data_IF_731584846861
#
_entry.id   IF_731584846861
#
_cell.length_a   1.000
_cell.length_b   1.000
_cell.length_c   1.000
_cell.angle_alpha   90.00
_cell.angle_beta   90.00
_cell.angle_gamma   90.00
#
_symmetry.space_group_name_H-M   'P 1'
#
loop_
_entity.id
_entity.type
_entity.pdbx_description
1 polymer ?
#
# COMPACT_ATOMS: atom_id res chain seq x y z
N UNK A 1 28.05 18.01 -7.55
CA UNK A 1 27.02 17.17 -7.48
C UNK A 1 26.51 16.05 -6.15
N UNK A 2 25.50 16.83 -5.60
CA UNK A 2 25.46 16.67 -4.10
C UNK A 2 25.19 15.07 -4.06
N UNK A 3 25.90 13.93 -3.64
CA UNK A 3 25.50 12.95 -3.66
C UNK A 3 24.69 12.68 -2.25
N UNK A 4 23.55 12.86 -2.32
CA UNK A 4 22.38 12.20 -1.71
C UNK A 4 22.84 11.27 -1.09
N UNK A 5 22.84 11.28 0.39
CA UNK A 5 23.53 9.83 1.13
C UNK A 5 21.55 8.97 1.38
N UNK A 6 22.29 7.49 1.31
CA UNK A 6 21.02 6.56 1.63
C UNK A 6 20.00 7.59 2.93
N UNK A 7 20.56 8.05 3.71
CA UNK A 7 20.11 8.56 5.12
C UNK A 7 19.67 10.07 4.85
N UNK A 8 19.69 10.82 3.94
CA UNK A 8 18.95 11.95 3.70
C UNK A 8 18.05 11.67 2.82
N UNK A 9 18.42 10.57 2.01
CA UNK A 9 16.96 9.99 0.97
C UNK A 9 15.78 9.55 2.35
N UNK A 10 15.87 8.91 2.71
CA UNK A 10 15.02 8.39 3.79
C UNK A 10 14.31 9.28 5.12
N UNK A 11 15.23 10.66 4.86
CA UNK A 11 14.96 11.56 5.60
C UNK A 11 13.93 12.17 4.82
N UNK A 12 14.45 12.59 3.80
CA UNK A 12 13.15 13.71 2.54
C UNK A 12 11.81 12.98 2.40
N UNK A 13 11.68 11.32 2.24
CA UNK A 13 11.01 10.53 2.05
C UNK A 13 10.11 10.74 3.66
N UNK A 14 10.58 10.65 5.05
CA UNK A 14 10.08 10.73 6.42
C UNK A 14 9.32 12.31 6.48
N UNK A 15 9.73 13.14 5.84
CA UNK A 15 9.43 14.11 5.35
C UNK A 15 7.89 14.59 4.81
N UNK A 16 8.07 13.84 3.75
CA UNK A 16 6.85 13.75 2.64
C UNK A 16 6.04 13.20 3.46
N UNK A 17 5.99 12.02 4.51
CA UNK A 17 4.47 11.68 5.06
C UNK A 17 5.39 11.59 5.94
N UNK A 18 3.33 12.17 6.66
CA UNK A 18 3.45 12.95 7.82
C UNK A 18 2.29 11.56 8.71
N UNK A 19 2.87 10.84 9.97
CA UNK A 19 2.22 9.95 11.00
C UNK A 19 0.83 11.23 11.38
N UNK A 20 -0.29 10.52 11.09
CA UNK A 20 -1.57 11.48 11.73
C UNK A 20 -2.42 9.95 12.50
N UNK A 21 -3.00 11.04 13.96
CA UNK A 21 -3.86 9.77 14.33
C UNK A 21 -5.26 9.28 13.56
N UNK A 22 -5.96 8.41 13.75
CA UNK A 22 -6.98 7.84 12.94
C UNK A 22 -8.09 8.86 12.78
N UNK A 23 -7.92 9.43 13.73
CA UNK A 23 -9.06 10.33 14.34
C UNK A 23 -9.20 10.96 13.70
N UNK A 24 -7.86 12.30 12.75
CA UNK A 24 -7.87 13.05 12.72
C UNK A 24 -8.16 13.06 10.76
N UNK A 25 -8.53 11.68 10.27
CA UNK A 25 -8.73 11.46 8.89
C UNK A 25 -10.23 12.10 8.43
N UNK A 26 -10.76 12.58 7.55
CA UNK A 26 -12.07 12.73 7.07
C UNK A 26 -11.76 11.74 5.76
N UNK A 27 -12.69 11.14 5.74
CA UNK A 27 -13.23 10.31 4.14
C UNK A 27 -14.50 9.94 4.22
N UNK A 28 -14.92 9.58 3.13
CA UNK A 28 -16.00 8.41 3.08
C UNK A 28 -15.32 7.29 2.61
N UNK A 29 -15.43 6.01 3.53
CA UNK A 29 -14.72 4.45 3.31
C UNK A 29 -15.05 3.93 1.82
N UNK A 30 -16.37 4.28 1.89
CA UNK A 30 -17.66 3.09 0.57
C UNK A 30 -16.92 4.08 -0.32
N UNK A 31 -16.64 5.16 -0.78
CA UNK A 31 -16.22 5.98 -1.69
C UNK A 31 -14.65 5.80 -1.85
N UNK A 32 -14.12 6.04 -1.24
CA UNK A 32 -12.48 5.69 -0.99
C UNK A 32 -11.81 4.27 -1.62
N UNK A 33 -12.70 3.11 -1.24
CA UNK A 33 -12.67 2.07 -1.40
C UNK A 33 -13.11 1.72 -2.79
N UNK A 34 -14.52 1.56 -3.18
CA UNK A 34 -15.17 1.28 -4.10
C UNK A 34 -14.98 2.20 -5.31
N UNK A 35 -14.90 3.41 -5.14
CA UNK A 35 -14.48 4.58 -6.49
C UNK A 35 -13.18 4.70 -6.30
N UNK A 36 -12.25 5.13 -5.75
CA UNK A 36 -10.58 5.85 -5.72
C UNK A 36 -10.04 4.60 -5.68
N UNK A 37 -10.24 3.08 -5.23
CA UNK A 37 -9.63 1.73 -5.13
C UNK A 37 -8.16 2.52 -4.29
N UNK A 38 -7.36 0.93 -4.29
CA UNK A 38 -6.49 1.17 -3.21
C UNK A 38 -5.28 -0.02 -3.74
N UNK A 39 -3.92 0.33 -3.59
CA UNK A 39 -3.00 -0.94 -3.79
C UNK A 39 -2.88 -1.62 -2.31
N UNK A 40 -2.72 -2.79 -2.37
CA UNK A 40 -3.03 -3.76 -1.44
C UNK A 40 -1.26 -4.37 -1.71
N UNK A 41 -0.23 -3.60 -0.62
CA UNK A 41 1.52 -4.12 -0.81
C UNK A 41 1.90 -4.83 0.31
N UNK A 42 2.70 -5.81 -0.09
CA UNK A 42 3.47 -6.58 1.25
C UNK A 42 4.77 -7.15 0.37
N UNK A 43 5.79 -7.20 1.66
CA UNK A 43 7.25 -7.58 1.55
C UNK A 43 8.34 -6.77 1.77
N UNK A 44 8.92 -6.39 1.62
CA UNK A 44 10.76 -6.55 1.85
C UNK A 44 10.98 -5.78 0.24
N UNK A 45 12.47 -4.61 0.90
CA UNK A 45 13.40 -4.25 -0.22
C UNK A 45 13.49 -5.14 -1.60
N UNK A 46 13.89 -6.10 -0.99
CA UNK A 46 14.46 -7.41 -1.34
C UNK A 46 13.65 -8.34 -2.39
N UNK A 47 12.14 -7.92 -1.99
CA UNK A 47 10.81 -8.99 -2.74
C UNK A 47 9.67 -8.21 -1.94
N UNK A 48 8.98 -7.60 -2.88
CA UNK A 48 7.35 -7.27 -2.63
C UNK A 48 6.86 -7.74 -3.92
N UNK A 49 5.15 -7.09 -3.38
CA UNK A 49 4.19 -7.28 -4.82
C UNK A 49 3.03 -6.14 -4.17
N UNK A 50 2.61 -5.58 -5.61
CA UNK A 50 1.20 -5.19 -4.94
C UNK A 50 0.52 -5.25 -6.20
N UNK A 51 -1.31 -5.03 -5.27
CA UNK A 51 -2.59 -5.71 -6.50
C UNK A 51 -3.43 -4.22 -6.14
N UNK A 52 -3.67 -4.02 -6.45
CA UNK A 52 -5.18 -2.94 -6.76
C UNK A 52 -6.09 -3.97 -6.14
N UNK A 53 -7.04 -3.15 -5.88
CA UNK A 53 -8.30 -3.59 -4.77
C UNK A 53 -9.13 -2.25 -4.59
N UNK A 54 -10.44 -2.92 -4.71
CA UNK A 54 -12.12 -2.06 -4.43
C UNK A 54 -12.90 -2.86 -3.38
N UNK A 55 -11.93 -3.86 -3.06
CA UNK A 55 -12.86 -4.45 -2.00
C UNK A 55 -12.29 -4.10 -0.40
N UNK A 56 -13.16 -4.17 0.68
CA UNK A 56 -12.50 -3.75 1.67
C UNK A 56 -13.01 -2.69 2.68
N UNK A 57 -12.73 -2.49 3.94
CA UNK A 57 -13.45 -1.57 5.30
C UNK A 57 -12.50 -1.37 5.94
N UNK A 58 -13.18 -0.40 6.94
CA UNK A 58 -12.27 0.56 8.07
C UNK A 58 -13.07 0.13 9.14
N UNK A 59 -12.60 -0.19 10.37
CA UNK A 59 -13.87 -0.30 11.54
C UNK A 59 -13.27 -0.97 12.66
N UNK A 60 -13.57 -1.29 14.08
CA UNK A 60 -13.10 -1.49 15.04
C UNK A 60 -13.11 -3.05 15.29
N UNK A 61 -12.31 -3.71 15.89
CA UNK A 61 -12.09 -4.99 15.77
C UNK A 61 -11.15 -5.18 17.48
N UNK A 62 -11.78 -5.55 18.23
CA UNK A 62 -11.00 -5.95 19.60
C UNK A 62 -10.52 -4.78 20.03
N UNK A 63 -11.77 -3.67 20.44
CA UNK A 63 -11.47 -2.68 20.64
C UNK A 63 -9.76 -1.55 19.64
N UNK A 64 -9.56 -1.90 18.69
CA UNK A 64 -8.42 -1.18 17.80
C UNK A 64 -8.97 -0.92 16.55
N UNK A 65 -8.52 0.00 16.07
CA UNK A 65 -9.07 0.35 14.54
C UNK A 65 -7.74 -0.49 13.95
N UNK A 66 -9.01 -1.14 13.11
CA UNK A 66 -8.39 -2.09 11.72
C UNK A 66 -9.24 -1.72 10.43
N UNK A 67 -8.39 -2.33 9.53
CA UNK A 67 -8.81 -2.37 8.10
C UNK A 67 -8.96 -3.40 7.85
N UNK A 68 -10.01 -3.67 6.75
CA UNK A 68 -10.04 -4.84 6.22
C UNK A 68 -9.56 -5.14 5.06
N UNK A 69 -8.74 -6.17 4.27
CA UNK A 69 -8.93 -6.26 3.02
C UNK A 69 -9.43 -7.58 2.53
N UNK A 70 -9.75 -7.68 1.74
CA UNK A 70 -9.90 -9.02 0.89
C UNK A 70 -9.35 -9.37 -0.34
N UNK A 71 -8.50 -10.58 -0.38
CA UNK A 71 -7.28 -10.89 -1.36
C UNK A 71 -7.84 -12.26 -1.93
N UNK A 72 -8.27 -12.60 -3.45
CA UNK A 72 -8.72 -13.49 -4.04
C UNK A 72 -7.56 -14.23 -3.94
N UNK A 73 -7.56 -15.57 -3.76
CA UNK A 73 -6.66 -16.89 -3.80
C UNK A 73 -5.44 -16.66 -5.18
N UNK A 74 -6.31 -16.79 -5.65
CA UNK A 74 -5.20 -16.35 -7.46
C UNK A 74 -4.20 -15.12 -7.56
N UNK A 75 -4.50 -14.49 -6.68
CA UNK A 75 -3.95 -13.00 -6.79
C UNK A 75 -2.19 -13.66 -5.89
N UNK A 76 -1.08 -13.26 -7.13
CA UNK A 76 0.20 -12.95 -6.14
C UNK A 76 0.42 -12.55 -4.89
N UNK A 77 -0.18 -11.21 -5.03
CA UNK A 77 0.04 -10.36 -3.63
C UNK A 77 -0.28 -11.35 -2.49
N UNK A 78 -1.70 -12.30 -2.41
CA UNK A 78 -1.44 -13.10 -1.40
C UNK A 78 -0.55 -13.89 -1.22
N UNK A 79 0.43 -14.49 -2.06
CA UNK A 79 1.48 -14.82 -0.69
C UNK A 79 2.34 -14.26 -0.85
N UNK A 80 2.64 -12.67 -0.85
CA UNK A 80 3.28 -12.06 0.17
C UNK A 80 2.76 -11.62 1.68
N UNK A 81 1.36 -11.21 0.96
CA UNK A 81 0.51 -10.61 2.49
C UNK A 81 0.70 -11.81 3.81
N UNK A 82 0.23 -13.73 3.28
CA UNK A 82 0.40 -14.94 3.96
C UNK A 82 1.46 -14.62 4.61
N UNK A 83 2.93 -14.57 3.84
CA UNK A 83 3.96 -15.04 4.16
C UNK A 83 4.16 -13.79 5.36
N UNK A 84 4.42 -12.10 5.61
CA UNK A 84 4.49 -11.18 5.99
C UNK A 84 3.78 -10.85 7.40
N UNK A 85 4.17 -10.23 7.92
CA UNK A 85 3.64 -9.56 9.44
C UNK A 85 2.91 -8.38 9.35
N UNK A 86 3.30 -7.60 8.36
CA UNK A 86 2.95 -6.45 7.66
C UNK A 86 2.57 -6.14 6.18
N UNK A 87 1.98 -5.21 6.21
CA UNK A 87 1.43 -4.96 4.53
C UNK A 87 0.53 -3.68 4.70
N UNK A 88 -0.04 -3.02 3.18
CA UNK A 88 0.47 -1.48 3.22
C UNK A 88 -0.91 -1.91 2.95
N UNK A 89 -1.86 -0.69 2.36
CA UNK A 89 -3.27 -0.22 1.83
C UNK A 89 -3.03 1.43 1.74
N UNK A 90 -2.44 1.54 0.15
CA UNK A 90 -1.60 2.98 -0.28
C UNK A 90 -3.42 3.23 -1.20
N UNK A 91 -3.62 4.62 -0.71
CA UNK A 91 -4.68 5.64 -2.02
C UNK A 91 -3.85 6.55 -2.34
N UNK A 92 -4.41 6.72 -3.75
CA UNK A 92 -4.05 7.63 -4.42
C UNK A 92 -5.25 8.60 -5.64
N UNK A 93 -4.55 9.49 -5.30
CA UNK A 93 -5.03 10.91 -6.43
C UNK A 93 -5.51 10.56 -7.74
N UNK A 94 -6.41 10.71 -8.63
CA UNK A 94 -6.50 10.00 -9.61
C UNK A 94 -6.02 10.01 -10.57
N UNK A 95 -4.86 11.33 -11.03
CA UNK A 95 -3.52 11.23 -11.79
C UNK A 95 -2.98 10.05 -11.73
N UNK A 96 -3.41 9.02 -11.02
CA UNK A 96 -2.41 7.34 -10.89
C UNK A 96 -3.40 6.30 -10.79
N UNK A 97 -4.52 6.89 -11.27
CA UNK A 97 -5.35 5.79 -12.30
C UNK A 97 -5.29 4.97 -13.20
N UNK A 98 -4.14 5.38 -13.83
CA UNK A 98 -3.88 4.08 -15.03
C UNK A 98 -2.23 3.61 -14.31
N UNK A 99 -2.06 3.72 -13.54
CA UNK A 99 -1.03 3.14 -12.15
C UNK A 99 -2.09 2.21 -11.65
N UNK A 100 -3.00 2.50 -11.17
CA UNK A 100 -3.89 1.62 -10.39
C UNK A 100 -4.50 0.52 -11.17
N UNK A 101 -5.06 1.06 -12.38
CA UNK A 101 -5.43 -0.10 -13.60
C UNK A 101 -4.32 -1.41 -14.06
N UNK A 102 -3.54 -0.83 -14.07
CA UNK A 102 -2.14 -1.91 -14.60
C UNK A 102 -1.29 -2.82 -13.21
N UNK A 103 -2.04 -2.28 -12.43
CA UNK A 103 -1.76 -3.18 -10.84
C UNK A 103 -2.61 -4.35 -10.86
N UNK A 104 -4.05 -3.78 -11.02
CA UNK A 104 -5.13 -4.39 -11.34
C UNK A 104 -4.89 -5.76 -12.32
N UNK A 105 -4.74 -5.24 -13.44
CA UNK A 105 -4.63 -6.18 -14.54
C UNK A 105 -3.54 -7.29 -14.58
N UNK A 106 -2.16 -6.48 -14.36
CA UNK A 106 -1.23 -7.48 -14.55
C UNK A 106 -0.59 -8.26 -13.26
N UNK A 107 -0.01 -9.60 -13.36
CA UNK A 107 0.57 -10.21 -12.07
C UNK A 107 1.27 -9.62 -12.02
N UNK A 108 2.17 -9.92 -10.74
CA UNK A 108 3.53 -9.45 -10.51
C UNK A 108 4.73 -10.75 -11.02
N UNK A 109 4.15 -11.40 -11.18
CA UNK A 109 4.96 -12.77 -11.74
C UNK A 109 5.12 -12.34 -12.91
N UNK A 110 4.60 -11.95 -13.59
CA UNK A 110 4.96 -11.48 -15.29
C UNK A 110 5.59 -10.34 -15.75
N UNK A 111 5.83 -9.49 -14.93
CA UNK A 111 6.74 -8.02 -14.98
C UNK A 111 6.87 -7.19 -14.08
N UNK A 112 7.54 -6.02 -13.85
CA UNK A 112 7.83 -5.67 -12.42
C UNK A 112 6.93 -4.37 -12.71
N UNK A 113 5.84 -4.58 -11.84
CA UNK A 113 5.07 -3.36 -11.67
C UNK A 113 5.23 -2.17 -11.33
N UNK A 114 6.43 -1.91 -10.50
CA UNK A 114 6.60 -0.58 -9.95
C UNK A 114 6.92 0.42 -11.07
N UNK A 115 8.10 -0.41 -11.95
CA UNK A 115 8.88 0.12 -13.59
C UNK A 115 7.46 0.06 -13.52
N UNK A 116 6.47 -0.56 -14.90
CA UNK A 116 5.38 -0.57 -15.76
C UNK A 116 4.76 0.22 -15.18
N UNK A 117 4.27 0.42 -13.92
CA UNK A 117 3.37 1.47 -13.15
C UNK A 117 3.71 3.17 -13.02
N UNK A 118 5.11 3.46 -13.12
CA UNK A 118 5.78 4.29 -12.63
C UNK A 118 5.95 4.55 -11.32
N UNK A 119 5.55 4.00 -10.41
CA UNK A 119 5.64 4.31 -8.97
C UNK A 119 7.07 3.81 -8.19
N UNK A 120 7.15 4.56 -7.27
CA UNK A 120 8.43 4.61 -6.44
C UNK A 120 8.32 3.81 -5.43
N UNK A 121 8.93 2.79 -5.13
CA UNK A 121 8.88 2.20 -3.46
C UNK A 121 9.03 3.04 -2.39
N UNK A 122 8.56 2.63 -1.36
CA UNK A 122 8.95 3.52 -0.26
C UNK A 122 8.43 2.65 0.93
N UNK A 123 10.03 2.40 1.67
CA UNK A 123 10.23 1.04 2.26
C UNK A 123 9.70 1.82 3.92
N UNK A 124 8.69 1.49 4.62
CA UNK A 124 8.66 1.36 6.17
C UNK A 124 8.23 0.59 7.11
N UNK A 125 8.16 0.42 8.26
CA UNK A 125 7.85 -0.77 9.25
C UNK A 125 8.06 -2.13 8.61
N UNK A 126 9.48 -2.54 7.73
CA UNK A 126 9.56 -3.83 7.50
C UNK A 126 8.59 -4.39 5.93
N UNK A 127 8.13 -3.50 5.69
CA UNK A 127 7.03 -3.65 4.71
C UNK A 127 7.32 -2.24 3.22
N UNK A 128 6.08 -2.64 2.50
CA UNK A 128 6.92 -1.60 1.30
C UNK A 128 5.18 -0.55 0.62
N UNK A 129 5.24 0.61 0.59
CA UNK A 129 4.42 1.42 0.41
C UNK A 129 4.86 2.03 -0.97
N UNK A 130 4.41 3.25 -1.00
CA UNK A 130 4.76 4.10 -2.91
C UNK A 130 4.75 5.79 -2.46
N UNK A 131 5.70 6.21 -2.48
CA UNK A 131 6.07 7.33 -2.14
C UNK A 131 5.01 8.43 -3.11
N UNK A 132 4.21 8.03 -4.69
CA UNK A 132 3.23 8.58 -4.93
C UNK A 132 1.54 8.80 -4.04
N UNK A 133 2.03 8.07 -3.22
CA UNK A 133 0.38 7.86 -2.51
C UNK A 133 -0.04 8.70 -1.54
N UNK A 134 -1.07 9.32 -1.31
CA UNK A 134 -2.05 10.76 -0.88
C UNK A 134 -2.37 10.14 0.52
N UNK A 135 -2.52 8.91 0.72
CA UNK A 135 -2.70 7.77 1.71
C UNK A 135 -2.43 7.09 2.29
N UNK A 136 -1.09 6.28 3.07
CA UNK A 136 -1.18 5.00 3.39
C UNK A 136 -1.30 4.37 4.88
N UNK A 137 -1.97 3.42 5.04
CA UNK A 137 -2.08 2.42 6.07
C UNK A 137 -1.31 1.54 6.30
N UNK A 138 -0.56 1.59 7.39
CA UNK A 138 0.71 1.31 7.25
C UNK A 138 0.05 -0.03 8.70
N UNK A 139 -0.28 -1.62 7.74
CA UNK A 139 -0.88 -2.37 9.08
C UNK A 139 -0.47 -3.59 9.26
N UNK A 140 -0.45 -3.88 10.62
CA UNK A 140 0.24 -5.27 10.82
C UNK A 140 -1.00 -6.48 10.96
N UNK A 141 -1.04 -7.30 10.65
CA UNK A 141 -1.87 -8.67 10.80
C UNK A 141 -2.43 -9.33 11.68
N UNK A 142 -3.44 -8.96 12.40
CA UNK A 142 -4.19 -9.78 13.21
C UNK A 142 -4.74 -10.75 13.14
N UNK A 143 -5.47 -11.18 11.87
CA UNK A 143 -6.37 -12.09 11.56
C UNK A 143 -6.30 -11.87 10.28
N UNK A 144 -6.27 -13.55 9.77
CA UNK A 144 -6.44 -14.00 8.70
C UNK A 144 -7.28 -15.27 8.28
N UNK A 145 -8.69 -15.49 7.38
CA UNK A 145 -9.28 -16.43 7.29
C UNK A 145 -9.73 -16.52 5.72
#
# INVERSE_FOLDING_TARGET
MNTVTAASYKEKIKMAFKEVKIEELSFNPFTKISKEWMLITAGDEEKHNTMTASWGGVGIMWGMNVATAYIRPQRYTKEFVDAEEMFTLSFFKEDYRKALNLCGSKSGRDCDKDKEAGLTPYYTDGTTAYEEADLIFVCRKLYAQ
#
